data_IF_258284327643
#
_entry.id   IF_258284327643
#
_cell.length_a   1.000
_cell.length_b   1.000
_cell.length_c   1.000
_cell.angle_alpha   90.00
_cell.angle_beta   90.00
_cell.angle_gamma   90.00
#
_symmetry.space_group_name_H-M   'P 1'
#
loop_
_entity.id
_entity.type
_entity.pdbx_description
1 polymer ?
#
# COMPACT_ATOMS: atom_id res chain seq x y z
N UNK A 1 21.04 -7.93 3.36
CA UNK A 1 19.96 -7.93 3.08
C UNK A 1 19.00 -8.69 1.70
N UNK A 2 20.41 -9.72 1.64
CA UNK A 2 19.58 -10.92 -0.10
C UNK A 2 18.57 -11.78 0.76
N UNK A 3 18.86 -11.91 2.03
CA UNK A 3 17.84 -13.02 1.88
C UNK A 3 16.14 -12.71 2.51
N UNK A 4 15.88 -11.43 2.21
CA UNK A 4 14.78 -10.57 2.44
C UNK A 4 14.34 -10.94 0.92
N UNK A 5 14.79 -11.24 -0.06
CA UNK A 5 14.21 -10.80 -1.29
C UNK A 5 14.23 -12.26 -1.94
N UNK A 6 15.04 -13.25 -1.53
CA UNK A 6 15.12 -14.14 -1.96
C UNK A 6 13.11 -15.03 -1.45
N UNK A 7 12.85 -15.05 -0.26
CA UNK A 7 11.63 -15.08 0.31
C UNK A 7 10.66 -14.43 -0.01
N UNK A 8 10.67 -13.13 -0.49
CA UNK A 8 9.74 -12.57 -1.28
C UNK A 8 9.14 -13.18 -2.88
N UNK A 9 10.46 -13.20 -3.51
CA UNK A 9 10.45 -13.70 -4.60
C UNK A 9 9.35 -14.95 -4.69
N UNK A 10 10.10 -15.96 -4.07
CA UNK A 10 9.06 -17.15 -3.98
C UNK A 10 8.01 -17.18 -3.41
N UNK A 11 7.28 -16.14 -2.55
CA UNK A 11 6.08 -15.97 -2.15
C UNK A 11 5.81 -15.32 -3.44
N UNK A 12 5.71 -14.34 -4.33
CA UNK A 12 5.65 -13.64 -5.15
C UNK A 12 5.01 -14.83 -6.61
N UNK A 13 5.98 -15.81 -6.94
CA UNK A 13 5.87 -16.85 -7.77
C UNK A 13 4.95 -17.85 -7.13
N UNK A 14 4.76 -17.79 -6.22
CA UNK A 14 3.77 -18.61 -5.47
C UNK A 14 2.12 -18.47 -5.59
N UNK A 15 2.39 -16.82 -5.31
CA UNK A 15 0.84 -16.27 -5.67
C UNK A 15 0.66 -16.36 -7.02
N UNK A 16 1.52 -15.67 -8.10
CA UNK A 16 0.91 -15.39 -9.42
C UNK A 16 0.93 -17.03 -10.36
N UNK A 17 1.55 -18.44 -9.54
CA UNK A 17 0.74 -19.79 -10.32
C UNK A 17 -0.76 -19.90 -9.59
N UNK A 18 -0.92 -19.23 -8.33
CA UNK A 18 -2.74 -19.30 -7.62
C UNK A 18 -3.83 -18.62 -8.71
N UNK A 19 -2.74 -16.76 -8.72
CA UNK A 19 -3.55 -16.16 -9.38
C UNK A 19 -4.08 -16.80 -11.10
N UNK A 20 -3.03 -17.67 -11.61
CA UNK A 20 -3.11 -17.84 -13.05
C UNK A 20 -4.04 -19.35 -13.19
N UNK A 21 -4.48 -19.92 -11.96
CA UNK A 21 -5.02 -21.21 -11.75
C UNK A 21 -6.41 -20.41 -11.87
N UNK A 22 -6.66 -19.22 -11.28
CA UNK A 22 -7.87 -18.60 -10.86
C UNK A 22 -8.69 -18.12 -12.27
N UNK A 23 -7.56 -18.08 -13.67
CA UNK A 23 -7.67 -17.47 -14.65
C UNK A 23 -7.33 -15.88 -14.90
N UNK A 24 -6.35 -15.16 -13.89
CA UNK A 24 -5.67 -14.12 -14.06
C UNK A 24 -4.54 -13.74 -14.72
N UNK A 25 -4.96 -14.29 -16.45
CA UNK A 25 -3.32 -13.94 -16.81
C UNK A 25 -2.78 -12.90 -17.29
N UNK A 26 -4.03 -11.76 -17.26
CA UNK A 26 -3.62 -10.57 -17.97
C UNK A 26 -3.15 -9.71 -16.38
N UNK A 27 -3.73 -10.28 -15.28
CA UNK A 27 -2.59 -9.77 -13.88
C UNK A 27 -1.44 -10.08 -13.91
N UNK A 28 -0.81 -11.63 -14.25
CA UNK A 28 0.35 -12.19 -14.29
C UNK A 28 0.98 -11.34 -15.05
N UNK A 29 0.97 -11.39 -16.30
CA UNK A 29 1.75 -11.01 -17.08
C UNK A 29 2.10 -9.53 -17.27
N UNK A 30 1.14 -8.15 -16.28
CA UNK A 30 1.46 -7.34 -16.07
C UNK A 30 2.02 -6.96 -14.62
N UNK A 31 2.29 -7.54 -13.93
CA UNK A 31 2.93 -8.05 -12.52
C UNK A 31 4.38 -8.50 -12.77
N UNK A 32 4.43 -9.61 -13.59
CA UNK A 32 5.67 -9.96 -14.12
C UNK A 32 6.04 -8.25 -14.73
N UNK A 33 5.59 -7.66 -16.07
CA UNK A 33 6.16 -6.24 -16.28
C UNK A 33 6.52 -5.49 -15.69
N UNK A 34 6.06 -5.51 -14.28
CA UNK A 34 5.93 -4.24 -13.00
C UNK A 34 7.34 -4.74 -12.56
N UNK A 35 7.59 -5.94 -12.20
CA UNK A 35 8.96 -6.74 -11.91
C UNK A 35 10.31 -5.96 -12.90
N UNK A 36 9.53 -6.02 -14.37
CA UNK A 36 11.00 -5.60 -14.87
C UNK A 36 11.13 -4.00 -15.07
N UNK A 37 10.49 -3.60 -14.12
CA UNK A 37 10.55 -1.65 -14.18
C UNK A 37 9.38 -1.02 -15.00
N UNK A 38 8.12 -1.55 -15.33
CA UNK A 38 7.03 -1.17 -16.03
C UNK A 38 6.17 -0.45 -15.23
N UNK A 39 5.97 0.74 -14.71
CA UNK A 39 4.91 1.37 -13.72
C UNK A 39 3.77 1.34 -14.60
N UNK A 40 3.50 1.26 -15.80
CA UNK A 40 1.68 1.37 -16.17
C UNK A 40 1.36 0.18 -16.21
N UNK A 41 2.59 -0.90 -16.03
CA UNK A 41 2.06 -2.67 -15.84
C UNK A 41 1.71 -2.51 -14.12
N UNK A 42 2.64 -1.83 -13.36
CA UNK A 42 1.96 -1.87 -12.11
C UNK A 42 0.37 -1.52 -12.19
N UNK A 43 0.49 0.06 -12.35
CA UNK A 43 -0.73 0.53 -12.60
C UNK A 43 -1.68 -0.21 -12.71
N UNK A 44 -2.04 -1.05 -14.24
CA UNK A 44 -3.17 -2.01 -14.44
C UNK A 44 -2.96 -2.97 -14.00
N UNK A 45 -1.68 -3.40 -13.47
CA UNK A 45 -1.78 -4.32 -12.48
C UNK A 45 -2.68 -4.23 -11.08
N UNK A 46 -2.77 -2.98 -10.76
CA UNK A 46 -3.08 -2.54 -9.39
C UNK A 46 -4.65 -2.86 -9.39
N UNK A 47 -5.17 -2.06 -10.96
CA UNK A 47 -6.72 -1.89 -11.42
C UNK A 47 -7.18 -2.95 -10.99
N UNK A 48 -6.78 -3.83 -12.52
CA UNK A 48 -6.86 -5.63 -12.47
C UNK A 48 -7.69 -6.23 -10.83
N UNK A 49 -6.46 -6.17 -10.19
CA UNK A 49 -6.82 -6.54 -8.60
C UNK A 49 -7.63 -5.58 -8.12
N UNK A 50 -8.26 -4.38 -8.16
CA UNK A 50 -9.01 -3.91 -7.40
C UNK A 50 -10.58 -4.29 -8.04
N UNK A 51 -10.64 -4.19 -9.64
CA UNK A 51 -11.30 -5.07 -10.02
C UNK A 51 -12.32 -6.27 -9.68
N UNK A 52 -11.42 -6.74 -9.12
CA UNK A 52 -11.82 -8.29 -8.55
C UNK A 52 -12.06 -8.40 -7.08
N UNK A 53 -11.34 -7.12 -6.45
CA UNK A 53 -11.85 -7.21 -5.00
C UNK A 53 -13.19 -6.65 -4.90
N UNK A 54 -13.45 -5.60 -5.68
CA UNK A 54 -15.15 -5.22 -5.72
C UNK A 54 -15.87 -6.17 -6.62
N UNK A 55 -15.88 -7.07 -7.40
CA UNK A 55 -16.76 -7.74 -7.91
C UNK A 55 -18.06 -8.56 -7.13
N UNK A 56 -17.92 -8.44 -5.51
CA UNK A 56 -18.95 -9.14 -4.70
C UNK A 56 -18.90 -8.84 -3.01
N UNK A 57 -19.20 -9.42 -2.36
CA UNK A 57 -19.02 -8.73 -0.78
C UNK A 57 -17.58 -9.49 -0.62
N UNK A 58 -17.21 -8.91 0.19
CA UNK A 58 -15.83 -8.87 0.86
C UNK A 58 -14.80 -10.20 1.27
N UNK A 59 -16.28 -10.88 1.94
CA UNK A 59 -16.15 -11.92 2.74
C UNK A 59 -16.05 -13.83 1.25
N UNK A 60 -16.27 -12.98 0.19
CA UNK A 60 -16.14 -13.90 -1.13
C UNK A 60 -15.13 -13.60 -1.72
N UNK A 61 -14.26 -12.73 -1.93
CA UNK A 61 -13.49 -12.49 -2.32
C UNK A 61 -11.98 -13.32 -1.99
N UNK A 62 -11.48 -14.05 -3.11
CA UNK A 62 -10.62 -14.86 -2.50
C UNK A 62 -9.05 -14.16 -2.18
N UNK A 63 -8.23 -15.44 -1.10
CA UNK A 63 -7.38 -14.27 -0.53
C UNK A 63 -6.18 -14.25 -1.41
N UNK A 64 -5.92 -14.87 -2.61
CA UNK A 64 -4.90 -14.90 -3.65
C UNK A 64 -5.14 -13.29 -4.23
N UNK A 65 -6.54 -12.93 -4.56
CA UNK A 65 -6.59 -11.50 -4.78
C UNK A 65 -6.39 -10.17 -4.14
N UNK A 66 -6.40 -10.43 -2.62
CA UNK A 66 -6.21 -9.44 -1.96
C UNK A 66 -4.53 -9.60 -1.61
N UNK A 67 -3.97 -11.07 -2.03
CA UNK A 67 -2.13 -10.80 -1.92
C UNK A 67 -1.52 -10.08 -3.03
N UNK A 68 -2.39 -10.09 -4.26
CA UNK A 68 -2.33 -9.89 -5.34
C UNK A 68 -2.19 -8.47 -5.63
N UNK A 69 -3.35 -7.52 -4.92
CA UNK A 69 -3.66 -6.57 -5.14
C UNK A 69 -2.63 -5.72 -4.04
N UNK A 70 -1.91 -6.22 -3.01
CA UNK A 70 -0.75 -5.92 -2.16
C UNK A 70 0.74 -5.62 -2.90
N UNK A 71 0.05 -7.10 -3.89
CA UNK A 71 1.83 -7.01 -4.47
C UNK A 71 2.08 -6.36 -5.34
N UNK A 72 0.77 -5.31 -6.46
CA UNK A 72 0.58 -4.57 -6.72
C UNK A 72 0.89 -3.34 -6.64
N UNK A 73 0.66 -2.82 -5.55
CA UNK A 73 0.35 -1.55 -4.85
C UNK A 73 2.40 -1.33 -4.16
N UNK A 74 2.58 -2.72 -3.90
CA UNK A 74 4.05 -2.67 -3.77
C UNK A 74 5.00 -2.40 -4.61
N UNK A 75 4.42 -2.86 -5.82
CA UNK A 75 5.20 -2.52 -7.32
C UNK A 75 5.20 -1.10 -7.43
N UNK A 76 3.77 -0.61 -7.70
CA UNK A 76 3.73 1.04 -7.91
C UNK A 76 4.72 1.99 -6.86
N UNK A 77 4.32 1.55 -5.81
CA UNK A 77 5.27 2.24 -4.73
C UNK A 77 6.51 2.33 -5.06
N UNK A 78 7.62 0.96 -5.28
CA UNK A 78 8.55 0.89 -5.56
C UNK A 78 8.95 1.54 -6.79
N UNK A 79 8.51 1.63 -7.53
CA UNK A 79 9.08 2.15 -8.86
C UNK A 79 8.68 4.05 -8.83
N UNK A 80 7.67 4.53 -8.54
CA UNK A 80 7.18 6.02 -8.40
C UNK A 80 8.41 6.05 -6.78
N UNK A 81 9.24 5.48 -6.56
CA UNK A 81 9.85 6.25 -5.69
C UNK A 81 11.73 6.20 -6.34
N UNK A 82 11.52 5.05 -7.59
CA UNK A 82 12.97 4.67 -8.08
C UNK A 82 12.93 5.67 -9.36
N UNK A 83 11.43 6.74 -9.51
CA UNK A 83 11.91 7.36 -11.33
C UNK A 83 12.66 8.61 -10.46
N UNK A 84 13.14 9.18 -11.95
CA UNK A 84 14.11 10.14 -11.88
C UNK A 84 13.44 11.42 -11.47
N UNK A 85 12.33 11.53 -11.39
CA UNK A 85 11.40 13.14 -11.36
C UNK A 85 11.32 13.54 -10.35
N UNK A 86 11.48 11.98 -8.97
CA UNK A 86 11.12 12.12 -7.69
C UNK A 86 10.74 13.66 -7.13
N UNK A 87 9.42 13.67 -7.24
CA UNK A 87 9.40 15.15 -6.55
C UNK A 87 8.03 14.37 -5.39
N UNK A 88 7.68 15.60 -4.88
CA UNK A 88 6.48 15.16 -3.38
C UNK A 88 5.74 14.87 -3.54
N UNK A 89 4.98 15.01 -5.04
CA UNK A 89 3.96 13.82 -5.83
C UNK A 89 4.06 12.64 -5.56
N UNK A 90 5.17 12.09 -6.71
CA UNK A 90 5.33 10.69 -6.62
C UNK A 90 5.74 9.79 -5.38
N UNK A 91 6.16 10.48 -3.91
CA UNK A 91 6.49 9.84 -2.74
C UNK A 91 5.10 10.10 -2.27
N UNK A 92 4.21 10.95 -2.48
CA UNK A 92 2.46 11.38 -1.77
C UNK A 92 1.92 10.15 -2.42
N UNK A 93 1.85 9.82 -3.98
CA UNK A 93 1.21 8.80 -4.55
C UNK A 93 2.16 7.43 -4.14
N UNK A 94 3.53 7.53 -3.92
CA UNK A 94 3.52 5.99 -3.48
C UNK A 94 3.19 5.87 -2.05
N UNK A 95 3.19 6.79 -1.00
CA UNK A 95 2.54 6.46 0.31
C UNK A 95 1.10 6.28 -0.26
N UNK A 96 0.55 6.73 -0.66
CA UNK A 96 -0.84 6.27 -0.86
C UNK A 96 -1.29 4.77 -1.57
N UNK A 97 -0.07 4.25 -2.20
CA UNK A 97 -0.34 3.12 -2.80
C UNK A 97 -0.13 1.80 -1.89
N UNK A 98 0.91 2.43 -0.68
CA UNK A 98 1.44 1.34 0.16
C UNK A 98 0.19 1.50 1.10
N UNK A 99 -0.42 2.55 1.59
CA UNK A 99 -1.69 2.49 2.50
C UNK A 99 -2.64 1.48 2.21
N UNK A 100 -3.53 1.61 0.71
CA UNK A 100 -4.13 1.04 0.36
C UNK A 100 -3.77 -0.65 0.64
N UNK A 101 -2.74 -0.38 0.44
CA UNK A 101 -2.21 -2.19 -0.02
C UNK A 101 -2.00 -3.03 1.70
N UNK A 102 -1.82 -1.91 2.42
CA UNK A 102 -1.97 -1.89 4.07
C UNK A 102 -3.57 -2.36 4.35
N UNK A 103 -4.36 -1.67 3.78
CA UNK A 103 -5.68 -1.80 4.20
C UNK A 103 -6.54 -2.57 3.67
N UNK A 104 -6.31 -2.87 2.10
CA UNK A 104 -7.47 -3.68 1.33
C UNK A 104 -6.45 -5.13 1.08
N UNK A 105 -5.08 -5.15 1.25
CA UNK A 105 -4.30 -5.79 0.60
C UNK A 105 -4.39 -7.14 1.69
N UNK A 106 -3.82 -8.55 1.00
CA UNK A 106 -3.70 -9.65 2.26
C UNK A 106 -2.44 -9.61 2.94
N UNK A 107 -2.42 -10.31 3.50
CA UNK A 107 -1.06 -10.57 4.29
C UNK A 107 0.02 -11.11 3.92
N UNK A 108 0.79 -12.03 2.58
CA UNK A 108 1.58 -12.34 2.48
C UNK A 108 2.79 -11.61 2.17
N UNK A 109 2.64 -10.29 1.69
CA UNK A 109 3.77 -8.66 1.67
C UNK A 109 3.34 -7.96 3.03
N UNK A 110 2.48 -8.28 3.58
CA UNK A 110 2.45 -6.91 4.93
C UNK A 110 3.61 -6.92 5.27
N UNK A 111 4.64 -7.64 5.70
CA UNK A 111 5.94 -7.02 6.09
C UNK A 111 6.82 -6.44 5.10
N UNK A 112 6.27 -6.46 3.72
CA UNK A 112 7.25 -6.08 2.53
C UNK A 112 6.52 -4.53 2.27
N UNK A 113 5.42 -4.59 2.36
CA UNK A 113 4.78 -3.45 2.46
C UNK A 113 5.28 -2.07 3.61
N UNK A 114 5.14 -3.05 5.00
CA UNK A 114 5.63 -2.00 6.28
C UNK A 114 6.88 -1.48 6.23
N UNK A 115 8.09 -2.69 5.81
CA UNK A 115 9.39 -2.37 5.15
C UNK A 115 9.74 -1.32 4.38
N UNK A 116 8.72 -1.36 2.89
CA UNK A 116 8.54 -0.17 2.04
C UNK A 116 8.32 1.34 2.58
N UNK A 117 7.24 1.17 3.62
CA UNK A 117 6.74 2.46 4.13
C UNK A 117 7.83 3.25 4.81
N UNK A 118 8.21 1.93 5.87
CA UNK A 118 9.38 2.80 6.82
C UNK A 118 10.36 3.54 5.94
N UNK A 119 11.01 2.80 4.71
CA UNK A 119 12.02 3.18 3.43
C UNK A 119 11.65 5.02 3.38
N UNK A 120 10.50 4.75 2.82
CA UNK A 120 9.83 6.11 2.13
C UNK A 120 10.01 7.16 3.16
N UNK A 121 9.16 6.93 4.51
CA UNK A 121 9.00 7.88 5.46
C UNK A 121 10.62 8.49 6.16
N UNK A 122 11.16 7.42 6.13
CA UNK A 122 12.88 7.85 6.76
C UNK A 122 13.47 9.12 5.68
N UNK A 123 13.33 8.68 4.34
CA UNK A 123 13.55 9.20 3.49
C UNK A 123 13.29 10.80 3.10
N UNK A 124 11.56 11.12 3.71
CA UNK A 124 11.29 12.46 4.66
C UNK A 124 12.54 13.15 5.39
N UNK A 125 12.57 12.85 6.27
CA UNK A 125 12.85 13.20 7.41
C UNK A 125 14.58 13.49 7.04
N UNK A 126 15.28 13.14 6.13
CA UNK A 126 16.71 13.15 5.95
C UNK A 126 16.91 14.61 4.80
N UNK A 127 15.92 15.44 4.47
CA UNK A 127 15.86 16.37 3.44
C UNK A 127 15.17 17.47 3.63
N UNK A 128 14.52 18.00 4.90
CA UNK A 128 14.00 19.61 5.09
C UNK A 128 14.72 20.17 6.67
N UNK A 129 15.70 20.64 6.45
CA UNK A 129 16.05 21.66 7.23
C UNK A 129 14.94 23.36 7.05
N UNK A 130 13.71 23.26 6.59
CA UNK A 130 13.27 24.46 6.07
C UNK A 130 11.78 24.49 6.17
N UNK A 131 10.97 23.04 7.07
CA UNK A 131 9.79 22.80 7.11
C UNK A 131 9.11 22.48 8.17
N UNK A 132 9.81 22.60 9.55
CA UNK A 132 9.50 22.08 10.65
C UNK A 132 8.66 22.62 11.35
N UNK A 133 8.46 24.19 11.30
CA UNK A 133 7.36 25.36 11.96
C UNK A 133 5.80 24.70 11.28
N UNK A 134 5.66 24.07 9.95
CA UNK A 134 4.43 23.77 9.52
C UNK A 134 3.29 22.80 10.00
N UNK A 135 4.54 21.28 9.29
CA UNK A 135 4.32 20.21 10.73
C UNK A 135 3.72 19.53 11.58
N UNK A 136 4.56 20.95 12.90
CA UNK A 136 4.83 20.73 13.69
C UNK A 136 3.01 21.53 14.70
N UNK A 137 2.39 22.38 13.82
CA UNK A 137 1.35 23.53 14.05
C UNK A 137 -0.20 22.59 13.36
N UNK A 138 0.51 21.73 12.17
CA UNK A 138 -0.85 20.86 12.25
C UNK A 138 -1.18 19.55 13.07
N UNK A 139 -0.10 18.93 13.66
CA UNK A 139 0.11 17.92 14.25
C UNK A 139 -0.59 17.96 15.51
N UNK A 140 0.07 19.62 16.40
CA UNK A 140 -0.68 19.82 17.82
C UNK A 140 -2.00 20.04 17.25
N UNK A 141 -2.41 20.88 16.03
CA UNK A 141 -4.09 20.96 16.01
C UNK A 141 -4.75 19.45 15.93
N UNK A 142 -4.35 18.82 15.17
CA UNK A 142 -5.04 17.31 15.55
C UNK A 142 -5.14 16.77 17.03
N UNK A 143 -3.77 16.74 17.72
CA UNK A 143 -3.59 16.42 19.14
C UNK A 143 -4.16 17.08 19.94
N UNK A 144 -4.75 18.03 19.66
CA UNK A 144 -5.85 19.15 20.51
C UNK A 144 -7.33 18.64 19.99
N UNK A 145 -7.53 18.39 18.61
CA UNK A 145 -8.46 18.02 18.22
C UNK A 145 -8.55 16.21 18.61
N UNK A 146 -8.22 15.34 18.67
CA UNK A 146 -8.01 13.94 19.31
C UNK A 146 -8.61 14.33 20.73
N UNK A 147 -7.67 14.79 21.55
CA UNK A 147 -8.21 15.26 22.75
C UNK A 147 -9.14 15.73 23.30
N UNK A 148 -9.74 16.61 22.76
CA UNK A 148 -11.41 17.09 22.45
C UNK A 148 -12.43 16.10 22.48
N UNK A 149 -12.09 14.83 21.48
CA UNK A 149 -13.15 14.00 21.23
C UNK A 149 -12.79 12.76 21.97
N UNK A 150 -12.01 12.62 23.06
CA UNK A 150 -11.82 11.37 23.78
C UNK A 150 -13.11 10.84 25.26
N UNK A 151 -13.73 12.09 25.04
CA UNK A 151 -15.08 11.41 26.11
C UNK A 151 -16.15 10.22 25.25
N UNK A 152 -15.72 9.08 25.02
CA UNK A 152 -16.79 7.95 24.55
C UNK A 152 -18.16 8.15 25.83
N UNK A 153 -17.81 8.13 26.70
CA UNK A 153 -18.98 8.03 28.29
C UNK A 153 -19.60 8.99 27.47
N UNK A 154 -19.93 10.63 26.95
CA UNK A 154 -20.64 11.75 26.54
C UNK A 154 -21.65 10.95 25.80
N UNK A 155 -20.88 10.37 24.54
CA UNK A 155 -21.77 9.35 23.27
C UNK A 155 -22.66 8.15 23.94
N UNK A 156 -21.93 7.56 25.08
CA UNK A 156 -23.14 6.09 26.07
C UNK A 156 -23.93 6.80 25.80
N UNK A 157 -24.29 8.00 26.44
CA UNK A 157 -25.55 8.47 26.61
C UNK A 157 -26.43 8.72 25.75
N UNK A 158 -26.10 8.98 24.47
CA UNK A 158 -27.04 9.45 23.26
C UNK A 158 -27.36 7.87 22.40
N UNK A 159 -26.87 6.50 22.52
CA UNK A 159 -27.53 5.36 22.18
C UNK A 159 -28.53 5.49 22.68
N UNK A 160 -29.69 5.23 22.28
CA UNK A 160 -30.98 4.51 22.57
C UNK A 160 -30.24 3.43 23.14
N UNK A 161 -30.67 2.31 24.34
CA UNK A 161 -30.64 1.52 25.00
C UNK A 161 -31.12 -0.14 24.10
#
# INVERSE_FOLDING_TARGET
MAAAGEGEAERVSALLREITGEGGFAFVASAEKAGAGDLRAAEAAREMAWEQLHSGPWSEVGTAWRDAYALACLNVARLRTHAASGGDSDRSAALRALDMGLIMGGNLLRADLEAALARISAEACGGSEGGEGVVDKENQRWREALDRNRDIADVRSLLPL
#
